data_IF_735540645132
#
_entry.id   IF_735540645132
#
_cell.length_a   1.000
_cell.length_b   1.000
_cell.length_c   1.000
_cell.angle_alpha   90.00
_cell.angle_beta   90.00
_cell.angle_gamma   90.00
#
_symmetry.space_group_name_H-M   'P 1'
#
loop_
_entity.id
_entity.type
_entity.pdbx_description
1 polymer ?
#
# COMPACT_ATOMS: atom_id res chain seq x y z
N UNK A 1 18.87 1.95 -0.94
CA UNK A 1 17.84 1.04 -1.17
C UNK A 1 16.51 1.62 -0.90
N UNK A 2 15.83 2.26 -1.75
CA UNK A 2 14.53 2.36 -1.16
C UNK A 2 13.39 1.47 -1.19
N UNK A 3 12.50 1.07 0.03
CA UNK A 3 11.65 0.42 0.12
C UNK A 3 10.15 0.85 0.06
N UNK A 4 9.16 0.11 -0.58
CA UNK A 4 8.09 0.36 -0.23
C UNK A 4 7.43 0.00 -0.07
N UNK A 5 6.30 0.12 -0.01
CA UNK A 5 4.77 -0.93 0.67
C UNK A 5 3.75 -0.65 -0.13
N UNK A 6 3.22 -1.87 -0.83
CA UNK A 6 1.99 -2.09 -1.44
C UNK A 6 1.08 -2.59 -0.75
N UNK A 7 -0.08 -1.24 -0.26
CA UNK A 7 -1.62 -1.84 -0.10
C UNK A 7 -2.97 -2.30 -0.16
N UNK A 8 -2.75 -3.50 -0.46
CA UNK A 8 -4.19 -4.14 -0.92
C UNK A 8 -5.49 -3.42 -0.62
N UNK A 9 -6.45 -4.27 -1.70
CA UNK A 9 -7.92 -3.75 -1.48
C UNK A 9 -8.04 -4.81 0.02
N UNK A 10 -9.74 -4.91 0.12
CA UNK A 10 -9.73 -5.56 1.77
C UNK A 10 -11.55 -5.81 2.64
N UNK A 11 -12.42 -4.40 1.53
CA UNK A 11 -12.82 -3.86 2.54
C UNK A 11 -13.07 -4.26 4.13
N UNK A 12 -14.20 -4.90 4.31
CA UNK A 12 -13.81 -5.04 6.57
C UNK A 12 -12.67 -5.00 7.04
N UNK A 13 -11.96 -5.82 6.13
CA UNK A 13 -10.51 -6.11 6.25
C UNK A 13 -9.62 -5.20 6.24
N UNK A 14 -10.03 -3.60 5.57
CA UNK A 14 -9.03 -2.76 5.71
C UNK A 14 -7.87 -2.25 6.97
N UNK A 15 -8.25 -2.49 8.22
CA UNK A 15 -8.11 -2.42 9.94
C UNK A 15 -6.61 -3.22 10.15
N UNK A 16 -6.68 -4.16 9.46
CA UNK A 16 -5.07 -5.30 9.63
C UNK A 16 -3.85 -4.25 8.87
N UNK A 17 -4.04 -3.65 7.80
CA UNK A 17 -3.19 -2.38 6.93
C UNK A 17 -2.84 -1.38 8.42
N UNK A 18 -3.36 -0.61 9.39
CA UNK A 18 -2.73 0.13 10.56
C UNK A 18 -2.05 -0.97 11.12
N UNK A 19 -2.47 -2.24 11.45
CA UNK A 19 -2.08 -2.96 12.46
C UNK A 19 -0.72 -3.31 12.48
N UNK A 20 -0.61 -3.74 10.81
CA UNK A 20 0.48 -4.01 10.15
C UNK A 20 1.90 -2.77 10.17
N UNK A 21 1.35 -1.66 9.54
CA UNK A 21 1.87 -0.47 9.69
C UNK A 21 2.77 0.03 10.88
N UNK A 22 1.67 -0.15 11.97
CA UNK A 22 2.06 0.20 13.23
C UNK A 22 3.29 -1.18 14.19
N UNK A 23 3.25 -2.35 13.58
CA UNK A 23 4.38 -3.23 13.66
C UNK A 23 5.65 -2.86 13.09
N UNK A 24 5.33 -2.43 11.99
CA UNK A 24 6.45 -2.35 11.27
C UNK A 24 7.39 -0.76 11.42
N UNK A 25 6.60 0.51 12.25
CA UNK A 25 6.79 1.22 12.38
C UNK A 25 7.38 1.44 13.62
N UNK A 26 6.98 0.64 14.80
CA UNK A 26 7.56 -0.12 16.06
C UNK A 26 9.36 -0.53 15.44
N UNK A 27 8.88 -1.09 15.11
CA UNK A 27 10.68 -2.47 14.47
C UNK A 27 11.31 -1.45 14.10
N UNK A 28 11.05 0.08 13.46
CA UNK A 28 11.99 1.07 13.30
C UNK A 28 12.01 1.27 11.39
N UNK A 29 11.20 0.39 10.73
CA UNK A 29 10.86 0.05 9.52
C UNK A 29 10.17 1.26 9.06
N UNK A 30 10.81 2.34 8.02
CA UNK A 30 9.79 3.14 7.05
C UNK A 30 10.34 2.66 5.93
N UNK A 31 8.98 3.83 5.26
CA UNK A 31 9.02 2.91 3.75
C UNK A 31 9.23 4.16 2.91
N UNK A 32 9.61 4.73 2.26
CA UNK A 32 10.33 5.68 0.87
C UNK A 32 9.06 5.80 0.17
N UNK A 33 8.36 4.61 -0.54
CA UNK A 33 7.02 4.84 -1.39
C UNK A 33 6.00 4.03 -0.53
N UNK A 34 5.09 4.52 -0.59
CA UNK A 34 3.73 3.91 -0.23
C UNK A 34 2.35 3.48 -1.56
N UNK A 35 2.28 2.96 -1.39
CA UNK A 35 0.69 2.71 -2.69
C UNK A 35 -0.24 1.75 -2.06
N UNK A 36 -1.66 2.60 -2.59
CA UNK A 36 -2.61 1.76 -1.94
C UNK A 36 -3.80 1.46 -3.07
N UNK A 37 -4.48 0.73 -3.12
CA UNK A 37 -5.44 0.28 -3.59
C UNK A 37 -6.82 0.18 -2.91
N UNK A 38 -8.01 0.83 -2.96
CA UNK A 38 -9.07 0.80 -2.30
C UNK A 38 -9.23 0.72 -1.23
N UNK A 39 -9.17 0.44 0.18
CA UNK A 39 -9.37 0.67 1.45
C UNK A 39 -7.45 0.90 1.83
N UNK A 40 -6.62 -0.06 1.23
CA UNK A 40 -5.27 0.63 1.10
C UNK A 40 -4.56 1.54 1.02
N UNK A 41 -5.68 2.51 -0.45
CA UNK A 41 -5.09 3.46 -0.61
C UNK A 41 -5.62 4.86 0.22
N UNK A 42 -6.73 4.56 0.96
CA UNK A 42 -7.54 5.55 1.89
C UNK A 42 -6.36 5.17 3.24
N UNK A 43 -6.11 3.98 3.46
CA UNK A 43 -4.86 3.83 4.64
C UNK A 43 -3.90 4.25 4.50
N UNK A 44 -3.31 4.32 2.89
CA UNK A 44 -1.74 4.54 2.43
C UNK A 44 -1.73 6.36 2.57
N UNK A 45 -2.75 7.00 2.00
CA UNK A 45 -2.42 8.36 1.88
C UNK A 45 -2.47 8.92 3.48
N UNK A 46 -3.09 7.78 4.53
CA UNK A 46 -3.04 8.64 6.08
C UNK A 46 -1.77 8.58 6.30
N UNK A 47 -1.26 7.29 6.01
CA UNK A 47 0.19 7.09 6.47
C UNK A 47 1.59 7.82 6.09
N UNK A 48 1.47 7.95 4.48
CA UNK A 48 1.90 9.13 3.53
C UNK A 48 2.12 10.12 4.37
N UNK A 49 0.66 10.81 4.70
CA UNK A 49 0.67 12.17 5.41
C UNK A 49 1.19 12.35 6.90
N UNK A 50 2.10 11.37 7.16
CA UNK A 50 2.79 11.46 8.31
C UNK A 50 1.65 11.12 9.83
N UNK A 51 0.29 10.71 9.40
CA UNK A 51 -0.84 10.58 10.76
C UNK A 51 -1.14 9.19 10.75
N UNK A 52 -0.05 8.40 11.53
CA UNK A 52 -0.46 7.51 11.13
C UNK A 52 -0.68 7.39 13.20
N UNK A 53 0.25 7.86 14.02
CA UNK A 53 -0.06 7.91 15.23
C UNK A 53 -1.90 8.36 15.69
N UNK A 54 -2.05 9.74 14.33
CA UNK A 54 -3.40 10.05 14.94
C UNK A 54 -4.59 8.69 14.35
N UNK A 55 -4.13 8.34 13.42
CA UNK A 55 -4.92 6.80 12.55
C UNK A 55 -5.27 5.99 14.11
N UNK A 56 -4.04 5.54 15.25
CA UNK A 56 -3.91 5.06 16.27
C UNK A 56 -4.99 5.55 16.87
N UNK A 57 -4.92 6.19 17.66
CA UNK A 57 -5.83 6.78 18.11
C UNK A 57 -7.60 6.95 17.94
N UNK A 58 -7.26 7.08 16.73
CA UNK A 58 -8.39 6.99 16.50
C UNK A 58 -8.93 5.87 15.90
N UNK A 59 -8.76 4.72 15.36
CA UNK A 59 -8.97 3.22 15.00
C UNK A 59 -9.28 2.68 16.03
N UNK A 60 -9.10 3.28 17.22
CA UNK A 60 -10.01 2.84 18.38
C UNK A 60 -11.28 3.27 19.07
N UNK A 61 -11.75 4.13 17.86
CA UNK A 61 -12.77 5.10 17.94
C UNK A 61 -13.76 4.82 16.91
N UNK A 62 -13.52 4.45 15.57
CA UNK A 62 -13.51 4.56 14.26
C UNK A 62 -13.63 3.02 14.45
N UNK A 63 -14.99 3.07 13.73
CA UNK A 63 -15.00 1.27 13.47
C UNK A 63 -15.67 1.77 11.79
N UNK A 64 -14.19 1.75 10.77
CA UNK A 64 -14.30 2.48 9.46
C UNK A 64 -15.55 1.65 8.85
N UNK A 65 -16.04 0.71 9.32
CA UNK A 65 -16.96 -0.13 8.96
C UNK A 65 -18.09 -0.23 9.67
N UNK A 66 -18.64 0.18 10.51
CA UNK A 66 -19.54 0.76 11.02
C UNK A 66 -20.91 0.24 10.01
N UNK A 67 -20.55 -0.02 8.78
CA UNK A 67 -21.53 0.10 7.89
C UNK A 67 -22.34 -1.19 7.62
N UNK A 68 -23.60 -1.56 7.94
CA UNK A 68 -24.17 -3.05 8.02
C UNK A 68 -23.78 -3.48 6.40
N UNK A 69 -22.79 -3.34 5.71
CA UNK A 69 -22.79 -3.67 4.17
C UNK A 69 -22.86 -4.96 3.69
N UNK A 70 -22.77 -6.03 4.46
CA UNK A 70 -22.80 -7.80 4.36
C UNK A 70 -24.63 -8.20 4.57
N UNK A 71 -25.42 -7.49 5.25
CA UNK A 71 -26.62 -8.24 5.57
C UNK A 71 -27.86 -7.46 5.29
N UNK A 72 -27.89 -7.06 4.42
CA UNK A 72 -29.45 -6.05 3.99
C UNK A 72 -30.10 -6.82 2.89
N UNK A 73 -31.15 -7.38 2.36
CA UNK A 73 -31.70 -7.84 0.94
C UNK A 73 -32.71 -6.65 0.43
N UNK A 74 -32.53 -5.44 1.36
CA UNK A 74 -33.36 -4.42 1.17
C UNK A 74 -33.25 -3.09 0.97
N UNK A 75 -32.05 -2.81 0.51
CA UNK A 75 -32.02 -1.30 0.31
C UNK A 75 -31.89 -1.56 -1.42
N UNK A 76 -32.23 -0.31 -1.67
CA UNK A 76 -32.66 -0.20 -3.35
C UNK A 76 -31.48 0.15 -3.68
N UNK A 77 -31.43 -0.12 -5.50
CA UNK A 77 -30.19 -0.13 -5.98
C UNK A 77 -30.05 0.71 -6.95
N UNK A 78 -29.58 1.81 -6.05
CA UNK A 78 -29.25 3.27 -6.53
C UNK A 78 -28.55 3.97 -5.27
N UNK A 79 -27.21 3.86 -5.36
CA UNK A 79 -26.10 4.99 -5.18
C UNK A 79 -25.86 5.37 -3.83
N UNK A 80 -26.73 4.89 -2.48
CA UNK A 80 -26.74 5.67 -1.50
C UNK A 80 -25.45 5.33 -0.47
N UNK A 81 -24.55 4.43 -0.93
CA UNK A 81 -23.28 4.35 -0.45
C UNK A 81 -22.22 5.36 -0.69
N UNK A 82 -22.41 6.49 -0.81
CA UNK A 82 -21.61 7.29 -1.80
C UNK A 82 -20.18 7.81 -1.85
N UNK A 83 -19.13 6.55 -0.52
CA UNK A 83 -18.30 6.75 -0.04
C UNK A 83 -17.96 7.72 0.46
N UNK A 84 -18.88 8.55 0.98
CA UNK A 84 -18.82 10.18 2.04
C UNK A 84 -18.51 10.05 3.28
N UNK A 85 -18.68 8.56 4.22
CA UNK A 85 -17.69 7.87 5.01
C UNK A 85 -16.33 7.84 5.07
N UNK A 86 -15.77 7.37 4.04
CA UNK A 86 -14.16 7.36 3.33
C UNK A 86 -13.68 8.60 3.49
N UNK A 87 -14.75 9.46 2.18
CA UNK A 87 -14.07 10.75 2.26
C UNK A 87 -14.13 12.27 3.61
N UNK A 88 -15.06 11.44 4.20
CA UNK A 88 -15.31 12.31 5.37
C UNK A 88 -13.73 12.36 6.89
N UNK A 89 -13.40 10.89 6.51
CA UNK A 89 -11.86 10.39 7.42
C UNK A 89 -11.29 10.86 6.44
N UNK A 90 -10.85 10.71 4.98
CA UNK A 90 -10.00 11.54 4.45
C UNK A 90 -9.42 12.87 4.63
N UNK A 91 -10.68 13.71 4.36
CA UNK A 91 -10.84 14.87 4.90
C UNK A 91 -10.54 15.73 6.71
N UNK A 92 -11.25 14.59 6.90
CA UNK A 92 -10.60 14.66 8.93
C UNK A 92 -9.16 14.67 9.25
N UNK A 93 -8.58 13.98 8.28
CA UNK A 93 -7.09 13.76 8.80
C UNK A 93 -6.10 13.56 7.92
N UNK A 94 -6.43 14.17 6.90
CA UNK A 94 -5.54 14.30 5.64
C UNK A 94 -5.42 16.16 5.27
N UNK A 95 -4.58 16.65 5.82
CA UNK A 95 -4.77 18.14 5.71
C UNK A 95 -3.90 18.77 4.36
N UNK A 96 -3.56 18.00 3.36
CA UNK A 96 -3.05 18.01 2.64
C UNK A 96 -3.95 18.45 0.82
N UNK A 97 -3.65 18.97 0.04
CA UNK A 97 -5.11 18.97 -1.07
C UNK A 97 -4.46 18.01 -2.20
N UNK A 98 -3.29 18.07 -2.58
CA UNK A 98 -2.65 17.52 -3.45
C UNK A 98 -1.93 15.47 -3.31
N UNK A 99 -1.18 15.17 -4.62
CA UNK A 99 -0.42 13.84 -3.41
C UNK A 99 0.69 14.46 -3.74
N UNK A 100 1.31 15.32 -4.10
CA UNK A 100 2.42 15.92 -4.50
C UNK A 100 2.96 16.51 -3.15
N UNK A 101 2.20 17.45 -2.08
CA UNK A 101 1.91 17.75 -0.84
C UNK A 101 2.26 16.77 -0.03
N UNK A 102 2.31 15.47 -0.20
CA UNK A 102 2.75 14.41 0.66
C UNK A 102 4.14 14.42 0.81
N UNK A 103 4.55 13.96 2.22
CA UNK A 103 5.49 13.90 3.15
C UNK A 103 6.32 12.24 1.70
N UNK A 104 5.70 11.79 2.00
CA UNK A 104 6.31 10.44 1.42
C UNK A 104 5.73 9.81 -0.17
N UNK A 105 6.42 9.90 -0.98
CA UNK A 105 5.91 9.67 -2.40
C UNK A 105 4.64 8.47 -2.55
N UNK A 106 3.43 9.30 -3.08
CA UNK A 106 2.68 8.03 -2.79
C UNK A 106 1.53 7.62 -4.27
N UNK A 107 1.01 6.62 -4.05
CA UNK A 107 0.29 6.21 -5.67
C UNK A 107 -1.62 5.37 -4.90
N UNK A 108 -2.52 6.22 -5.17
CA UNK A 108 -3.84 5.52 -5.07
C UNK A 108 -3.98 4.87 -6.51
N UNK A 109 -4.70 3.53 -6.83
CA UNK A 109 -4.59 2.66 -7.46
C UNK A 109 -6.04 2.84 -8.04
N UNK A 110 -6.19 2.96 -9.44
CA UNK A 110 -8.16 2.65 -9.58
C UNK A 110 -7.66 1.95 -11.10
N UNK A 111 -9.35 1.58 -11.55
CA UNK A 111 -9.49 1.15 -12.93
C UNK A 111 -10.17 2.18 -13.46
N UNK A 112 -10.14 2.08 -15.13
CA UNK A 112 -11.21 2.69 -16.08
C UNK A 112 -12.03 1.43 -16.46
N UNK A 113 -13.41 1.77 -16.39
CA UNK A 113 -14.34 0.83 -16.16
C UNK A 113 -14.02 0.24 -17.99
N UNK A 114 -14.26 0.98 -18.74
CA UNK A 114 -14.43 0.74 -20.14
C UNK A 114 -12.97 0.55 -20.89
N UNK A 115 -11.71 1.07 -20.69
CA UNK A 115 -10.65 0.40 -20.83
C UNK A 115 -10.13 -0.91 -20.66
N UNK A 116 -10.64 -1.12 -19.59
CA UNK A 116 -9.92 -1.78 -18.43
C UNK A 116 -8.13 -1.67 -17.83
N UNK A 117 -8.07 -0.67 -18.27
CA UNK A 117 -6.62 -0.30 -17.90
C UNK A 117 -6.63 0.28 -16.40
N UNK A 118 -5.31 0.07 -16.13
CA UNK A 118 -4.96 0.17 -13.89
C UNK A 118 -4.52 2.16 -15.02
N UNK A 119 -5.22 2.57 -13.44
CA UNK A 119 -5.10 3.95 -13.50
C UNK A 119 -4.01 4.53 -11.99
N UNK A 120 -3.02 4.62 -12.26
CA UNK A 120 -1.98 4.85 -10.90
C UNK A 120 -1.81 6.51 -10.81
N UNK A 121 -2.96 7.39 -9.68
CA UNK A 121 -2.54 8.58 -9.40
C UNK A 121 -1.06 8.66 -8.16
N UNK A 122 -0.26 9.70 -9.17
CA UNK A 122 0.71 9.92 -8.49
C UNK A 122 0.69 11.50 -8.30
N UNK A 123 0.11 12.24 -8.39
CA UNK A 123 -0.35 13.40 -9.29
C UNK A 123 -1.60 14.04 -8.97
N UNK A 124 -2.28 15.16 -8.83
CA UNK A 124 -3.70 16.21 -8.68
C UNK A 124 -4.40 15.88 -7.28
N UNK A 125 -5.58 15.81 -7.29
CA UNK A 125 -6.89 15.47 -6.35
C UNK A 125 -5.84 14.20 -5.54
N UNK A 126 -5.60 14.24 -4.29
CA UNK A 126 -5.58 12.82 -3.78
C UNK A 126 -6.83 13.05 -3.04
N UNK A 127 -7.76 13.77 -2.47
CA UNK A 127 -9.02 13.21 -2.56
C UNK A 127 -9.85 12.51 -3.76
N UNK A 128 -9.73 13.07 -5.20
CA UNK A 128 -10.03 12.37 -6.74
C UNK A 128 -9.43 11.14 -6.00
N UNK A 129 -8.21 10.64 -5.80
CA UNK A 129 -7.26 9.66 -6.42
C UNK A 129 -7.94 8.77 -5.83
N UNK A 130 -8.35 8.64 -4.29
CA UNK A 130 -8.74 8.13 -3.13
C UNK A 130 -9.93 7.98 -3.57
N UNK A 131 -10.92 8.71 -3.97
CA UNK A 131 -12.43 8.88 -4.16
C UNK A 131 -12.79 7.64 -5.31
N UNK A 132 -11.72 7.46 -6.17
CA UNK A 132 -11.91 6.66 -7.73
C UNK A 132 -11.27 5.47 -7.30
N UNK A 133 -10.33 5.56 -6.32
CA UNK A 133 -9.92 3.97 -5.71
C UNK A 133 -10.52 3.09 -5.44
N UNK A 134 -11.50 4.09 -4.36
CA UNK A 134 -12.48 2.77 -3.33
C UNK A 134 -13.77 2.90 -4.04
N UNK A 135 -14.09 3.32 -5.58
CA UNK A 135 -15.47 3.12 -6.42
C UNK A 135 -15.54 2.03 -6.53
N UNK A 136 -16.14 0.55 -5.38
CA UNK A 136 -16.25 -0.35 -5.94
C UNK A 136 -17.68 -0.74 -6.47
N UNK A 137 -17.65 -1.41 -7.72
CA UNK A 137 -18.76 -1.19 -8.70
C UNK A 137 -19.95 -2.05 -7.86
N UNK A 138 -21.25 -1.42 -8.43
CA UNK A 138 -22.29 -1.88 -7.29
C UNK A 138 -22.61 -1.18 -6.05
N UNK A 139 -21.28 -0.85 -5.11
CA UNK A 139 -21.51 -0.56 -3.63
C UNK A 139 -21.36 1.16 -4.12
N UNK A 140 -20.11 1.96 -4.48
CA UNK A 140 -19.80 3.04 -4.55
C UNK A 140 -20.32 3.28 -6.30
N UNK A 141 -20.73 4.56 -6.21
CA UNK A 141 -20.53 5.48 -7.91
C UNK A 141 -19.22 5.46 -8.43
N UNK A 142 -19.07 5.43 -9.37
CA UNK A 142 -17.62 5.53 -10.76
C UNK A 142 -17.44 6.95 -10.26
N UNK A 143 -15.83 7.38 -10.32
CA UNK A 143 -15.61 8.75 -10.59
C UNK A 143 -15.27 8.98 -11.72
N UNK A 144 -16.01 10.14 -12.35
CA UNK A 144 -15.45 10.60 -13.37
C UNK A 144 -14.30 11.35 -13.56
N UNK A 145 -12.88 11.45 -14.30
CA UNK A 145 -11.95 12.06 -14.28
C UNK A 145 -11.37 12.10 -15.42
N UNK A 146 -11.86 13.39 -16.57
CA UNK A 146 -11.67 13.53 -17.78
C UNK A 146 -12.50 12.69 -18.12
N UNK A 147 -12.19 12.18 -19.34
CA UNK A 147 -12.70 11.28 -20.00
C UNK A 147 -12.95 9.76 -19.52
N UNK A 148 -11.88 9.28 -18.68
CA UNK A 148 -12.16 8.07 -18.56
C UNK A 148 -12.95 8.13 -16.82
N UNK A 149 -14.23 6.99 -16.87
CA UNK A 149 -14.99 6.26 -15.75
C UNK A 149 -14.39 5.75 -14.91
N UNK A 150 -14.14 6.21 -14.03
CA UNK A 150 -13.01 5.22 -12.79
C UNK A 150 -13.37 4.55 -11.76
N UNK A 151 -13.06 3.28 -11.46
CA UNK A 151 -13.72 2.32 -10.76
C UNK A 151 -12.87 1.94 -9.69
N UNK A 152 -13.20 0.97 -8.34
CA UNK A 152 -12.04 0.51 -7.61
C UNK A 152 -11.02 -0.49 -8.72
N UNK A 153 -9.62 -0.17 -8.05
CA UNK A 153 -8.39 -1.14 -8.66
C UNK A 153 -8.27 -2.49 -8.43
N UNK A 154 -8.97 -2.57 -7.44
CA UNK A 154 -9.22 -4.16 -6.97
C UNK A 154 -9.48 -5.12 -7.59
N UNK A 155 -10.23 -4.18 -9.02
CA UNK A 155 -10.84 -5.62 -9.86
C UNK A 155 -9.64 -5.87 -11.24
N UNK A 156 -8.24 -5.36 -11.01
CA UNK A 156 -7.59 -4.98 -11.44
C UNK A 156 -6.20 -5.42 -11.53
N UNK A 157 -5.96 -4.96 -10.40
CA UNK A 157 -4.81 -4.84 -9.13
C UNK A 157 -4.91 -5.28 -7.93
N UNK A 158 -5.51 -5.83 -7.57
CA UNK A 158 -5.73 -6.30 -6.06
C UNK A 158 -4.54 -5.66 -5.20
N UNK A 159 -3.38 -5.90 -5.32
CA UNK A 159 -2.19 -5.39 -4.45
C UNK A 159 -0.96 -4.54 -5.63
N UNK A 160 -1.03 -3.35 -5.28
CA UNK A 160 -0.37 -2.04 -5.87
C UNK A 160 1.23 -2.38 -6.12
N UNK A 161 1.39 -3.54 -6.31
CA UNK A 161 3.16 -3.55 -6.49
C UNK A 161 3.71 -2.86 -7.50
N UNK A 162 2.99 -2.87 -8.60
CA UNK A 162 3.62 -1.99 -9.67
C UNK A 162 3.72 -0.83 -9.71
N UNK A 163 2.40 -0.35 -9.19
CA UNK A 163 2.82 1.38 -9.13
C UNK A 163 4.14 1.96 -8.09
N UNK A 164 4.53 0.90 -6.97
CA UNK A 164 5.36 1.00 -5.93
C UNK A 164 6.80 0.94 -6.66
N UNK A 165 6.87 0.05 -7.75
CA UNK A 165 8.21 -0.02 -8.63
C UNK A 165 8.23 0.95 -9.11
N UNK A 166 7.05 1.54 -10.16
CA UNK A 166 7.14 2.84 -10.99
C UNK A 166 7.67 4.23 -10.22
N UNK A 167 7.71 3.73 -9.21
CA UNK A 167 7.69 5.14 -8.23
C UNK A 167 8.82 5.00 -7.49
N UNK A 168 9.78 4.03 -7.92
CA UNK A 168 11.42 3.53 -7.55
C UNK A 168 11.48 2.91 -6.51
N UNK A 169 10.75 2.09 -6.06
CA UNK A 169 11.22 1.16 -4.71
C UNK A 169 12.23 -0.31 -5.08
N UNK A 170 13.10 -0.67 -4.35
CA UNK A 170 14.34 -1.49 -4.63
C UNK A 170 13.35 -2.92 -3.93
N UNK A 171 13.07 -2.61 -2.93
CA UNK A 171 11.82 -3.77 -2.56
C UNK A 171 10.66 -3.36 -1.83
N UNK A 172 9.51 -4.45 -2.27
CA UNK A 172 7.77 -3.68 -1.91
C UNK A 172 8.01 -4.99 -1.03
N UNK A 173 7.14 -4.17 0.42
CA UNK A 173 6.37 -5.50 1.13
C UNK A 173 4.79 -4.88 0.66
N UNK A 174 4.43 -6.25 -0.38
CA UNK A 174 3.78 -5.91 -0.62
C UNK A 174 1.85 -6.86 0.71
N UNK A 175 0.89 -6.12 1.19
CA UNK A 175 -0.10 -6.50 2.00
C UNK A 175 -1.42 -6.86 1.00
N UNK A 176 -1.56 -8.15 1.46
CA UNK A 176 -3.01 -8.83 1.15
C UNK A 176 -3.58 -9.19 1.85
N UNK A 177 -4.72 -8.47 1.79
CA UNK A 177 -5.97 -8.97 2.92
C UNK A 177 -6.56 -10.12 2.57
N UNK A 178 -6.93 -10.55 1.01
CA UNK A 178 -7.69 -11.98 1.04
C UNK A 178 -6.85 -13.31 1.79
N UNK A 179 -5.73 -13.07 1.34
CA UNK A 179 -4.79 -14.37 1.23
C UNK A 179 -4.31 -14.92 0.10
N UNK A 180 -3.54 -15.74 -0.09
CA UNK A 180 -3.23 -16.74 -1.25
C UNK A 180 -4.44 -17.13 -2.56
N UNK A 181 -4.68 -16.15 -3.29
CA UNK A 181 -5.85 -16.75 -4.40
C UNK A 181 -5.20 -17.88 -5.44
N UNK A 182 -3.55 -17.19 -5.38
CA UNK A 182 -3.06 -18.14 -6.42
C UNK A 182 -2.06 -19.58 -5.62
N UNK A 183 -2.62 -19.85 -4.78
CA UNK A 183 -2.97 -21.71 -4.11
C UNK A 183 -4.30 -21.78 -4.80
N UNK A 184 -4.69 -22.62 -6.22
CA UNK A 184 -5.57 -23.68 -6.24
C UNK A 184 -5.44 -24.51 -5.19
N UNK A 185 -6.67 -24.98 -4.93
CA UNK A 185 -7.01 -25.86 -4.01
C UNK A 185 -6.61 -27.16 -4.46
N UNK A 186 -5.54 -27.69 -4.69
CA UNK A 186 -5.14 -29.12 -4.59
C UNK A 186 -4.61 -29.51 -3.88
N UNK A 187 -5.81 -30.10 -3.31
CA UNK A 187 -5.40 -30.95 -1.66
C UNK A 187 -5.59 -29.97 -0.11
N UNK A 188 -6.94 -29.71 0.23
CA UNK A 188 -6.68 -29.33 2.05
C UNK A 188 -5.82 -29.89 2.93
N UNK A 189 -4.18 -30.09 2.80
CA UNK A 189 -3.08 -30.21 3.81
C UNK A 189 -3.58 -29.46 5.14
N UNK A 190 -4.01 -29.50 6.44
CA UNK A 190 -4.11 -29.17 7.21
C UNK A 190 -3.08 -28.56 7.69
N UNK A 191 -3.14 -27.15 7.87
CA UNK A 191 -1.43 -26.55 8.93
C UNK A 191 -0.56 -27.69 9.58
N UNK A 192 0.14 -27.86 9.73
CA UNK A 192 1.53 -28.49 10.60
C UNK A 192 2.14 -27.45 11.22
N UNK A 193 2.33 -27.26 11.86
CA UNK A 193 3.42 -26.37 12.70
C UNK A 193 5.17 -26.65 12.13
N UNK A 194 5.17 -25.13 11.71
CA UNK A 194 6.89 -25.33 11.71
C UNK A 194 7.51 -25.18 10.11
N UNK A 195 6.76 -25.04 9.64
CA UNK A 195 7.22 -25.35 7.79
C UNK A 195 7.21 -24.13 6.70
N UNK A 196 8.50 -23.63 6.74
CA UNK A 196 8.69 -22.57 6.00
C UNK A 196 8.83 -23.26 4.29
N UNK A 197 7.83 -23.80 3.99
CA UNK A 197 7.70 -24.07 2.44
C UNK A 197 8.48 -23.02 1.61
N UNK A 198 9.67 -23.03 1.08
CA UNK A 198 10.10 -22.57 0.31
C UNK A 198 9.49 -22.89 -1.09
N UNK A 199 8.27 -22.37 -1.64
CA UNK A 199 8.02 -22.39 -2.77
C UNK A 199 8.39 -21.88 -3.92
N UNK A 200 9.23 -22.03 -5.08
CA UNK A 200 9.86 -21.31 -6.26
C UNK A 200 9.14 -20.07 -6.73
N UNK A 201 8.66 -19.39 -5.89
CA UNK A 201 8.47 -17.78 -5.80
C UNK A 201 9.44 -16.75 -5.99
N UNK A 202 8.96 -15.92 -7.02
CA UNK A 202 10.01 -14.58 -7.47
C UNK A 202 9.66 -13.66 -6.24
N UNK A 203 9.23 -14.16 -5.00
CA UNK A 203 8.61 -13.00 -3.63
C UNK A 203 8.37 -13.97 -2.49
N UNK A 204 8.86 -14.10 -1.12
CA UNK A 204 8.84 -14.70 0.01
C UNK A 204 7.77 -14.19 0.35
N UNK A 205 6.59 -14.98 1.33
CA UNK A 205 5.33 -14.50 1.90
C UNK A 205 5.63 -14.83 3.03
N UNK A 206 5.14 -14.03 4.20
CA UNK A 206 4.85 -13.95 5.37
C UNK A 206 3.60 -13.73 5.92
N UNK A 207 3.55 -14.69 7.02
CA UNK A 207 2.23 -14.53 7.49
C UNK A 207 2.00 -13.91 8.81
N UNK A 208 3.16 -13.37 9.10
CA UNK A 208 3.79 -12.86 10.23
C UNK A 208 4.81 -11.86 10.41
N UNK A 209 4.36 -10.43 10.57
CA UNK A 209 5.03 -8.96 10.71
C UNK A 209 6.53 -9.16 11.08
N UNK A 210 6.64 -10.36 12.09
CA UNK A 210 8.14 -10.28 12.77
C UNK A 210 9.23 -11.35 11.95
N UNK A 211 8.51 -11.85 11.23
CA UNK A 211 9.29 -12.68 10.15
C UNK A 211 9.87 -11.43 8.94
N UNK A 212 8.99 -10.67 8.37
CA UNK A 212 9.03 -9.95 7.67
C UNK A 212 10.12 -8.92 8.24
N UNK A 213 10.13 -8.49 9.33
CA UNK A 213 11.21 -7.10 10.09
C UNK A 213 12.50 -8.19 9.94
N UNK A 214 12.63 -9.51 10.60
CA UNK A 214 14.09 -10.01 10.51
C UNK A 214 14.28 -10.61 8.88
N UNK A 215 13.28 -10.58 7.92
CA UNK A 215 14.42 -10.78 6.64
C UNK A 215 14.50 -9.18 6.27
N UNK A 216 13.56 -8.33 6.42
CA UNK A 216 13.94 -7.03 5.81
C UNK A 216 15.45 -6.69 6.56
N UNK A 217 15.78 -6.59 7.70
CA UNK A 217 17.17 -6.44 8.44
C UNK A 217 17.84 -7.58 8.04
N UNK A 218 17.81 -8.30 7.67
CA UNK A 218 18.93 -9.25 6.86
C UNK A 218 19.37 -8.98 5.39
N UNK A 219 18.68 -8.13 4.71
CA UNK A 219 19.15 -8.21 3.60
C UNK A 219 19.78 -6.81 3.64
N UNK A 220 20.89 -7.00 2.73
CA UNK A 220 22.19 -6.64 2.56
C UNK A 220 22.48 -4.93 2.02
N UNK A 221 22.43 -4.32 3.19
CA UNK A 221 22.30 -2.70 3.20
C UNK A 221 23.26 -2.87 1.72
N UNK A 222 22.58 -2.19 0.24
CA UNK A 222 23.54 -1.44 -0.80
C UNK A 222 24.19 -0.40 -0.53
N UNK A 223 25.13 -0.64 -0.34
CA UNK A 223 26.36 0.60 -0.38
C UNK A 223 25.86 1.96 -1.00
N UNK A 224 25.61 2.74 -0.58
CA UNK A 224 25.25 4.24 -1.30
C UNK A 224 26.51 4.70 -2.25
N UNK A 225 26.37 5.08 -3.68
CA UNK A 225 27.64 5.45 -4.54
C UNK A 225 28.10 6.53 -3.65
N UNK A 226 27.80 7.18 -2.52
CA UNK A 226 28.77 8.04 -1.74
C UNK A 226 29.66 7.14 -1.05
N UNK A 227 29.52 5.87 -0.48
CA UNK A 227 30.26 5.67 0.19
C UNK A 227 31.70 4.79 -0.79
N UNK A 228 31.39 4.91 -1.66
CA UNK A 228 32.00 3.99 -2.76
C UNK A 228 32.81 5.29 -3.86
N UNK A 229 32.51 6.11 -2.98
CA UNK A 229 33.28 7.68 -3.80
C UNK A 229 34.81 8.26 -2.40
N UNK A 230 33.84 8.01 -1.15
CA UNK A 230 34.97 8.12 -0.35
C UNK A 230 35.84 7.29 -0.09
N UNK A 231 35.72 5.58 -0.61
CA UNK A 231 36.59 4.36 -0.31
C UNK A 231 37.70 4.48 -1.39
N UNK A 232 37.08 5.74 -2.81
CA UNK A 232 38.34 5.81 -3.97
C UNK A 232 39.14 7.13 -4.04
N UNK A 233 38.76 7.70 -3.06
CA UNK A 233 39.36 9.26 -2.66
C UNK A 233 40.75 8.34 -1.31
N UNK A 234 40.20 7.14 -0.45
CA UNK A 234 41.68 7.08 0.72
C UNK A 234 42.66 6.00 -0.03
N UNK A 235 41.95 5.80 -1.36
CA UNK A 235 43.03 4.65 -2.17
C UNK A 235 44.03 5.31 -3.10
N UNK A 236 44.24 6.94 -3.21
CA UNK A 236 45.13 7.33 -4.26
C UNK A 236 46.25 8.44 -2.80
N UNK A 237 47.02 7.31 -2.25
CA UNK A 237 48.28 7.69 -1.52
C UNK A 237 49.00 7.97 -2.61
N UNK A 238 49.43 8.92 -2.44
CA UNK A 238 50.95 9.97 -2.35
C UNK A 238 51.81 8.96 -3.85
N UNK A 239 52.35 9.41 -4.46
CA UNK A 239 53.46 8.90 -5.24
C UNK A 239 55.33 9.73 -3.96
N UNK A 240 55.07 8.93 -3.55
CA UNK A 240 56.88 9.04 -3.00
C UNK A 240 57.92 9.43 -4.18
N UNK A 241 58.13 10.88 -3.70
CA UNK A 241 59.46 11.11 -4.99
C UNK A 241 60.54 11.43 -3.65
N UNK A 242 61.73 10.82 -3.28
CA UNK A 242 62.71 10.39 -2.80
C UNK A 242 63.61 11.60 -3.51
N UNK A 243 64.24 12.22 -2.77
CA UNK A 243 65.63 12.85 -3.89
C UNK A 243 66.05 13.20 -5.01
#
# INVERSE_FOLDING_TARGET
>A
MKLGIALGGGGARGFSHIGVLKSLARAGIQFDVVTGTSIGALVGALYANNKLTQLEEQSKRIRFFDVPLLLSPTVSLSGMFSGRRAMELLAEFVDVETIEDLPVPYAAVACDLYSGEIVSFTSGSLQQAVRASIAIPGVFTPVRSGRRLLIDGGTLEPVPVQAARALGADIVVAIDLFGNRSARPDHAAKPSDGDTQRVDAPHEVFTNVATVVDYLRSLPKRLSLRDLRDSASEQVGAPNVLE
#
